data_IF_730878806631
#
_entry.id   IF_730878806631
#
_cell.length_a   1.000
_cell.length_b   1.000
_cell.length_c   1.000
_cell.angle_alpha   90.00
_cell.angle_beta   90.00
_cell.angle_gamma   90.00
#
_symmetry.space_group_name_H-M   'P 1'
#
loop_
_entity.id
_entity.type
_entity.pdbx_description
1 polymer ?
#
# COMPACT_ATOMS: atom_id res chain seq x y z
N UNK A 1 37.56 4.65 51.21
CA UNK A 1 37.27 4.89 50.02
C UNK A 1 36.37 6.17 49.93
N UNK A 2 35.33 6.34 50.88
CA UNK A 2 34.03 7.28 51.45
C UNK A 2 34.99 8.94 51.89
N UNK A 3 35.74 8.74 52.78
CA UNK A 3 36.87 9.66 52.92
C UNK A 3 37.15 10.75 52.65
N UNK A 4 37.01 10.20 50.96
CA UNK A 4 38.04 11.22 49.65
C UNK A 4 36.52 12.22 49.45
N UNK A 5 35.68 11.68 49.49
CA UNK A 5 34.39 12.92 49.36
C UNK A 5 33.94 13.64 50.45
N UNK A 6 34.76 13.68 51.76
CA UNK A 6 34.22 14.70 52.21
C UNK A 6 35.03 16.01 52.61
N UNK A 7 36.02 15.86 51.60
CA UNK A 7 37.50 16.75 51.45
C UNK A 7 36.88 17.77 50.14
N UNK A 8 36.08 17.88 49.46
CA UNK A 8 35.94 18.35 48.26
C UNK A 8 35.03 19.28 48.28
N UNK A 9 35.17 20.47 48.40
CA UNK A 9 34.71 21.86 48.82
C UNK A 9 32.71 21.40 47.89
N UNK A 10 32.26 22.27 48.71
CA UNK A 10 31.00 22.71 48.74
C UNK A 10 30.37 22.42 47.14
N UNK A 11 31.13 23.99 46.73
CA UNK A 11 30.94 24.30 45.30
C UNK A 11 30.89 23.19 44.03
N UNK A 12 32.04 22.36 44.26
CA UNK A 12 32.43 21.56 43.19
C UNK A 12 31.83 20.04 43.09
N UNK A 13 30.87 19.91 44.68
CA UNK A 13 29.87 19.10 44.61
C UNK A 13 28.49 19.25 44.03
N UNK A 14 28.20 21.30 44.11
CA UNK A 14 26.81 21.41 43.19
C UNK A 14 27.18 21.48 42.38
N UNK A 15 28.13 22.02 41.40
CA UNK A 15 28.56 21.92 40.12
C UNK A 15 28.78 20.75 39.42
N UNK A 16 29.56 19.46 40.18
CA UNK A 16 29.05 17.94 39.77
C UNK A 16 27.51 17.71 39.77
N UNK A 17 26.55 17.83 40.67
CA UNK A 17 25.41 17.86 41.29
C UNK A 17 24.64 18.29 39.78
N UNK A 18 25.04 19.42 39.19
CA UNK A 18 23.80 20.41 38.65
C UNK A 18 24.58 19.86 36.89
N UNK A 19 25.82 19.49 36.57
CA UNK A 19 26.38 19.10 35.59
C UNK A 19 25.71 17.56 35.16
N UNK A 20 25.35 17.05 36.63
CA UNK A 20 24.32 15.95 36.25
C UNK A 20 22.92 15.82 36.03
N UNK A 21 22.45 16.97 36.75
CA UNK A 21 20.99 17.65 36.17
C UNK A 21 20.78 18.01 34.94
N UNK A 22 21.58 18.50 34.11
CA UNK A 22 22.04 19.19 32.83
C UNK A 22 22.39 18.23 31.96
N UNK A 23 23.17 16.72 32.25
CA UNK A 23 23.32 15.70 31.74
C UNK A 23 21.87 14.66 31.41
N UNK A 24 21.25 14.99 32.24
CA UNK A 24 19.99 14.02 32.34
C UNK A 24 18.85 15.18 31.61
N UNK A 25 19.13 16.03 31.79
CA UNK A 25 17.74 17.03 30.48
C UNK A 25 18.34 16.63 29.53
N UNK A 26 19.72 16.75 28.96
CA UNK A 26 20.03 16.48 27.49
C UNK A 26 20.18 15.00 27.10
N UNK A 27 19.45 14.40 27.53
CA UNK A 27 19.44 12.69 27.18
C UNK A 27 17.89 12.64 27.55
N UNK A 28 16.72 13.26 28.30
CA UNK A 28 15.44 13.50 27.56
C UNK A 28 15.09 13.90 27.17
N UNK A 29 15.80 15.31 26.59
CA UNK A 29 14.98 16.02 25.67
C UNK A 29 15.59 15.21 24.42
N UNK A 30 16.51 14.85 23.88
CA UNK A 30 16.87 13.72 23.13
C UNK A 30 16.12 12.70 22.41
N UNK A 31 15.95 11.84 23.86
CA UNK A 31 14.76 10.93 23.97
C UNK A 31 13.31 11.44 22.97
N UNK A 32 13.09 12.77 23.49
CA UNK A 32 11.91 13.10 23.27
C UNK A 32 11.50 13.39 21.99
N UNK A 33 12.83 14.37 21.63
CA UNK A 33 12.87 14.62 19.86
C UNK A 33 12.96 13.16 19.19
N UNK A 34 13.55 12.49 19.20
CA UNK A 34 13.64 10.99 18.73
C UNK A 34 11.67 10.69 18.31
N UNK A 35 11.47 10.36 19.56
CA UNK A 35 10.10 9.88 19.09
C UNK A 35 9.01 10.61 18.61
N UNK A 36 9.37 11.92 18.87
CA UNK A 36 8.58 12.96 17.81
C UNK A 36 8.85 12.70 16.21
N UNK A 37 9.88 12.33 16.21
CA UNK A 37 10.47 12.39 14.69
C UNK A 37 9.96 11.11 14.09
N UNK A 38 10.05 9.68 14.86
CA UNK A 38 9.51 8.66 14.77
C UNK A 38 7.88 8.68 14.62
N UNK A 39 7.40 9.52 15.22
CA UNK A 39 5.51 9.86 14.82
C UNK A 39 5.05 10.34 14.04
N UNK A 40 6.33 11.35 13.43
CA UNK A 40 6.09 11.64 12.39
C UNK A 40 6.13 11.21 11.04
N UNK A 41 7.09 10.38 11.24
CA UNK A 41 7.30 9.68 9.94
C UNK A 41 6.88 8.47 9.71
N UNK A 42 6.12 7.73 10.92
CA UNK A 42 4.67 6.87 11.30
C UNK A 42 3.68 7.39 10.92
N UNK A 43 2.76 8.43 10.29
CA UNK A 43 1.92 9.08 10.18
C UNK A 43 2.05 9.99 8.62
N UNK A 44 3.24 10.06 8.35
CA UNK A 44 3.44 9.99 6.33
C UNK A 44 3.31 8.91 5.70
N UNK A 45 4.06 7.77 6.11
CA UNK A 45 4.08 6.55 5.81
C UNK A 45 2.90 5.99 5.53
N UNK A 46 1.40 6.12 6.91
CA UNK A 46 0.03 6.28 6.58
C UNK A 46 -0.15 7.09 5.53
N UNK A 47 -0.30 8.13 5.96
CA UNK A 47 -0.31 9.22 4.37
C UNK A 47 -0.26 8.53 3.20
N UNK A 48 0.78 8.55 2.50
CA UNK A 48 1.49 7.53 1.27
C UNK A 48 0.91 6.67 0.99
N UNK A 49 1.08 5.72 2.32
CA UNK A 49 0.08 4.72 1.64
C UNK A 49 -1.22 4.68 1.50
N UNK A 50 -2.08 5.32 1.90
CA UNK A 50 -3.56 5.46 2.33
C UNK A 50 -3.80 6.25 0.38
N UNK A 51 -2.71 7.64 0.27
CA UNK A 51 -2.83 8.18 -1.38
C UNK A 51 -2.80 6.69 -2.17
N UNK A 52 -1.59 6.06 -2.33
CA UNK A 52 -1.29 5.31 -2.95
C UNK A 52 -2.57 4.00 -3.49
N UNK A 53 -2.92 3.90 -2.39
CA UNK A 53 -4.20 3.01 -2.40
C UNK A 53 -5.14 3.72 -2.56
N UNK A 54 -5.56 4.66 -2.35
CA UNK A 54 -6.78 5.65 -3.08
C UNK A 54 -6.12 5.65 -4.94
N UNK A 55 -5.06 5.94 -5.22
CA UNK A 55 -4.71 5.83 -6.63
C UNK A 55 -5.27 4.61 -7.35
N UNK A 56 -4.75 3.23 -6.65
CA UNK A 56 -4.66 1.81 -7.42
C UNK A 56 -6.18 1.53 -6.93
N UNK A 57 -7.09 2.06 -6.42
CA UNK A 57 -8.60 1.43 -5.56
C UNK A 57 -9.61 1.30 -7.21
N UNK A 58 -8.97 2.02 -8.30
CA UNK A 58 -10.25 2.15 -9.07
C UNK A 58 -9.92 0.58 -9.88
N UNK A 59 -8.43 0.45 -10.18
CA UNK A 59 -8.36 -1.01 -10.74
C UNK A 59 -9.30 -2.39 -10.07
N UNK A 60 -9.71 -2.41 -8.85
CA UNK A 60 -10.55 -3.29 -8.08
C UNK A 60 -12.14 -3.18 -8.85
N UNK A 61 -12.52 -1.95 -9.46
CA UNK A 61 -13.76 -2.32 -9.84
C UNK A 61 -13.45 -2.13 -11.38
N UNK A 62 -12.49 -1.35 -12.24
CA UNK A 62 -12.30 -1.60 -13.68
C UNK A 62 -11.56 -2.99 -13.88
N UNK A 63 -10.96 -3.61 -13.78
CA UNK A 63 -10.76 -5.40 -13.78
C UNK A 63 -11.82 -5.93 -14.11
N UNK A 64 -13.06 -6.14 -12.57
CA UNK A 64 -13.73 -7.16 -12.64
C UNK A 64 -14.74 -6.72 -13.68
N UNK A 65 -15.08 -5.49 -14.29
CA UNK A 65 -15.71 -4.78 -14.85
C UNK A 65 -15.50 -5.09 -16.60
N UNK A 66 -14.34 -5.24 -16.94
CA UNK A 66 -13.32 -5.58 -18.08
C UNK A 66 -13.97 -7.07 -18.48
N UNK A 67 -13.98 -7.80 -16.95
CA UNK A 67 -14.10 -9.61 -17.02
C UNK A 67 -15.27 -9.53 -16.85
N UNK A 68 -16.19 -8.73 -16.74
CA UNK A 68 -17.64 -9.27 -17.04
C UNK A 68 -18.22 -9.06 -18.59
N UNK A 69 -17.69 -7.44 -19.10
CA UNK A 69 -17.88 -6.90 -20.81
C UNK A 69 -17.10 -8.06 -21.63
N UNK A 70 -15.81 -8.49 -21.10
CA UNK A 70 -15.35 -9.27 -22.56
C UNK A 70 -16.38 -10.85 -22.29
N UNK A 71 -16.79 -11.24 -21.41
CA UNK A 71 -17.22 -12.83 -21.58
C UNK A 71 -19.09 -12.42 -21.92
N UNK A 72 -19.80 -11.41 -21.47
CA UNK A 72 -20.36 -11.00 -22.10
C UNK A 72 -20.83 -10.63 -24.03
N UNK A 73 -19.57 -9.89 -24.18
CA UNK A 73 -19.20 -10.17 -25.81
C UNK A 73 -19.11 -11.39 -26.48
N UNK A 74 -18.27 -12.37 -25.76
CA UNK A 74 -17.96 -13.74 -25.95
C UNK A 74 -19.46 -14.48 -26.49
N UNK A 75 -20.82 -14.40 -25.21
CA UNK A 75 -21.41 -14.58 -25.40
C UNK A 75 -22.28 -14.14 -26.48
N UNK A 76 -21.67 -13.17 -27.49
CA UNK A 76 -22.60 -12.91 -28.82
C UNK A 76 -23.39 -11.35 -28.34
N UNK A 77 -23.40 -11.12 -27.29
CA UNK A 77 -23.59 -9.55 -27.06
C UNK A 77 -22.80 -8.20 -27.25
N UNK A 78 -22.72 -8.13 -28.72
CA UNK A 78 -21.90 -7.38 -29.05
C UNK A 78 -22.13 -5.97 -28.98
N UNK A 79 -23.59 -5.40 -28.56
CA UNK A 79 -23.77 -3.71 -27.73
C UNK A 79 -22.76 -3.93 -27.07
N UNK A 80 -22.62 -4.41 -25.88
CA UNK A 80 -21.66 -4.32 -25.29
C UNK A 80 -19.94 -4.13 -25.32
N UNK A 81 -19.56 -4.12 -26.66
CA UNK A 81 -18.39 -4.87 -27.36
C UNK A 81 -17.76 -3.12 -27.42
N UNK A 82 -19.03 -2.07 -27.63
CA UNK A 82 -18.78 -0.63 -27.43
C UNK A 82 -18.08 -0.38 -26.29
N UNK A 83 -18.56 -1.05 -25.24
CA UNK A 83 -18.18 -0.55 -23.79
C UNK A 83 -16.48 -0.95 -23.37
N UNK A 84 -15.82 -2.06 -24.38
CA UNK A 84 -14.61 -2.33 -24.01
C UNK A 84 -13.47 -1.53 -23.96
N UNK A 85 -13.27 -0.55 -24.46
CA UNK A 85 -12.31 0.59 -25.36
C UNK A 85 -12.33 1.89 -24.36
N UNK A 86 -13.58 1.90 -23.70
CA UNK A 86 -13.85 3.09 -22.50
C UNK A 86 -13.03 2.72 -20.90
N UNK A 87 -13.01 1.03 -20.75
CA UNK A 87 -12.85 0.44 -19.25
C UNK A 87 -12.09 0.20 -19.84
N UNK A 88 -10.94 -0.25 -21.00
CA UNK A 88 -9.68 -0.18 -20.78
C UNK A 88 -9.11 0.75 -21.15
N UNK A 89 -9.23 2.41 -21.52
CA UNK A 89 -8.69 2.99 -20.96
C UNK A 89 -8.64 3.63 -19.76
N UNK A 90 -9.97 3.84 -19.21
CA UNK A 90 -9.91 3.68 -17.28
C UNK A 90 -8.77 3.36 -16.64
N UNK A 91 -8.47 1.90 -17.15
CA UNK A 91 -7.19 1.06 -16.81
C UNK A 91 -5.99 1.77 -17.06
N UNK A 92 -6.06 2.01 -17.97
CA UNK A 92 -4.69 2.97 -19.24
C UNK A 92 -4.46 4.02 -17.76
N UNK A 93 -5.44 4.92 -17.84
CA UNK A 93 -4.81 6.14 -16.94
C UNK A 93 -4.73 5.93 -15.96
N UNK A 94 -5.75 4.82 -15.22
CA UNK A 94 -5.09 4.45 -13.87
C UNK A 94 -3.60 3.93 -13.92
N UNK A 95 -3.04 3.44 -14.40
CA UNK A 95 -1.67 2.76 -14.30
C UNK A 95 -1.07 4.48 -14.25
N UNK A 96 -0.93 5.23 -15.65
CA UNK A 96 -0.65 6.17 -15.64
C UNK A 96 -0.38 7.08 -14.30
N UNK A 97 -1.47 7.28 -13.47
CA UNK A 97 -2.02 7.79 -12.20
C UNK A 97 -0.35 7.36 -11.41
N UNK A 98 -0.27 5.98 -11.42
CA UNK A 98 0.32 5.44 -10.75
C UNK A 98 2.24 5.33 -11.17
N UNK A 99 1.92 5.60 -12.02
CA UNK A 99 3.49 6.00 -12.54
C UNK A 99 3.66 7.09 -12.01
N UNK A 100 2.89 8.24 -12.39
CA UNK A 100 3.06 9.67 -11.58
C UNK A 100 3.01 9.72 -10.00
N UNK A 101 3.04 8.99 -9.18
CA UNK A 101 3.03 8.77 -7.81
C UNK A 101 4.41 9.13 -7.62
N UNK A 102 4.33 10.22 -6.01
CA UNK A 102 5.89 10.50 -5.62
C UNK A 102 6.53 9.79 -5.55
N UNK A 103 7.78 9.38 -6.20
CA UNK A 103 8.92 8.91 -6.48
C UNK A 103 9.82 8.57 -4.56
N UNK A 104 9.17 9.95 -4.26
CA UNK A 104 10.28 9.59 -2.35
C UNK A 104 9.05 8.90 -1.35
N UNK A 105 7.80 9.34 -1.79
CA UNK A 105 6.54 8.97 -0.89
C UNK A 105 7.03 7.27 -1.58
N UNK A 106 6.76 6.31 -3.11
CA UNK A 106 6.47 5.42 -2.86
C UNK A 106 8.22 4.68 -2.59
N UNK A 107 9.10 5.10 -2.15
CA UNK A 107 10.43 4.41 -1.40
C UNK A 107 10.10 4.41 -0.02
N UNK A 108 9.26 5.60 0.60
CA UNK A 108 9.32 5.03 1.91
C UNK A 108 8.52 3.99 1.91
N UNK A 109 7.06 4.11 0.83
CA UNK A 109 6.21 2.61 1.70
C UNK A 109 6.55 1.71 0.75
N UNK A 110 8.01 1.25 0.20
CA UNK A 110 8.14 0.28 -0.36
C UNK A 110 7.93 -0.03 -1.47
N UNK A 111 6.87 1.23 -2.40
CA UNK A 111 6.34 0.00 -3.86
C UNK A 111 7.46 -0.61 -4.70
N UNK A 112 8.35 -0.35 -4.79
CA UNK A 112 8.91 -1.65 -5.30
C UNK A 112 8.78 -1.10 -7.07
N UNK A 113 9.00 -2.29 -7.68
CA UNK A 113 8.33 -2.77 -9.30
C UNK A 113 7.03 -2.62 -9.28
N UNK A 114 5.82 -3.09 -8.14
CA UNK A 114 5.15 -3.61 -8.33
C UNK A 114 3.92 -3.07 -9.19
N UNK A 115 3.73 -1.69 -9.42
CA UNK A 115 2.70 -0.80 -10.21
C UNK A 115 3.33 -1.61 -11.79
N UNK A 116 4.90 -1.75 -12.12
CA UNK A 116 5.23 -2.44 -13.45
C UNK A 116 5.18 -3.77 -13.57
N UNK A 117 4.33 -4.88 -12.74
CA UNK A 117 4.22 -5.71 -13.15
C UNK A 117 2.46 -6.07 -12.78
N UNK A 118 2.43 -5.27 -11.88
CA UNK A 118 0.57 -5.45 -12.53
C UNK A 118 0.08 -5.07 -13.50
N UNK A 119 1.01 -3.44 -14.14
CA UNK A 119 0.56 -3.28 -15.66
C UNK A 119 1.32 -4.69 -16.82
N UNK A 120 2.35 -4.80 -16.63
CA UNK A 120 2.41 -5.92 -17.42
C UNK A 120 1.60 -7.34 -17.66
N UNK A 121 1.13 -7.39 -16.29
CA UNK A 121 0.03 -8.31 -16.09
C UNK A 121 -1.29 -7.51 -17.19
N UNK A 122 -1.61 -6.83 -16.77
CA UNK A 122 -2.48 -6.17 -17.64
C UNK A 122 -2.40 -6.32 -19.19
N UNK A 123 -1.34 -6.08 -19.69
CA UNK A 123 -0.88 -5.70 -21.15
C UNK A 123 -1.01 -7.05 -21.80
N UNK A 124 -0.69 -8.16 -21.07
CA UNK A 124 -0.07 -9.75 -20.81
C UNK A 124 -1.64 -10.17 -21.26
N UNK A 125 -2.86 -9.50 -20.43
CA UNK A 125 -3.94 -10.41 -20.42
C UNK A 125 -4.56 -9.75 -21.43
N UNK A 126 -4.28 -8.31 -22.03
CA UNK A 126 -4.99 -7.97 -23.33
C UNK A 126 -4.74 -8.44 -24.63
N UNK A 127 -2.86 -8.70 -24.66
CA UNK A 127 -2.91 -9.60 -25.90
C UNK A 127 -2.98 -10.80 -26.78
N UNK A 128 -3.00 -11.41 -25.06
CA UNK A 128 -3.77 -12.91 -24.71
C UNK A 128 -5.18 -13.11 -25.04
N UNK A 129 -5.90 -12.01 -25.27
CA UNK A 129 -7.43 -12.02 -25.59
C UNK A 129 -7.92 -12.91 -26.32
N UNK A 130 -7.24 -12.60 -27.48
CA UNK A 130 -7.42 -13.53 -29.04
C UNK A 130 -6.92 -15.37 -29.20
N UNK A 131 -5.63 -15.40 -28.06
CA UNK A 131 -5.05 -16.33 -27.94
C UNK A 131 -5.90 -17.72 -26.74
N UNK A 132 -6.35 -17.40 -26.18
CA UNK A 132 -6.43 -17.64 -24.78
C UNK A 132 -8.43 -18.07 -25.20
N UNK A 133 -9.18 -19.38 -24.31
CA UNK A 133 -10.14 -19.39 -24.59
C UNK A 133 -10.97 -19.10 -23.54
N UNK A 134 -12.36 -18.95 -22.90
CA UNK A 134 -12.87 -18.60 -21.70
C UNK A 134 -12.28 -18.78 -20.29
N UNK A 135 -12.03 -20.06 -20.04
CA UNK A 135 -11.53 -20.36 -18.95
C UNK A 135 -10.42 -19.59 -18.54
N UNK A 136 -9.38 -19.28 -19.60
CA UNK A 136 -8.16 -19.12 -19.54
C UNK A 136 -8.33 -17.68 -19.54
N UNK A 137 -9.06 -16.54 -20.10
CA UNK A 137 -9.11 -15.36 -19.51
C UNK A 137 -9.81 -15.13 -18.05
N UNK A 138 -11.06 -15.97 -17.83
CA UNK A 138 -11.40 -15.47 -16.65
C UNK A 138 -10.09 -15.80 -15.47
N UNK A 139 -9.42 -17.01 -15.89
CA UNK A 139 -8.58 -16.98 -14.92
C UNK A 139 -7.31 -16.07 -14.70
N UNK A 140 -6.83 -15.66 -15.93
CA UNK A 140 -5.59 -14.59 -16.12
C UNK A 140 -6.85 -13.27 -15.68
N UNK A 141 -7.97 -13.33 -15.29
CA UNK A 141 -8.02 -11.95 -15.12
C UNK A 141 -8.56 -12.16 -13.27
N UNK A 142 -8.37 -13.46 -12.62
CA UNK A 142 -8.48 -13.15 -11.41
C UNK A 142 -7.49 -13.34 -10.90
N UNK A 143 -6.09 -13.74 -11.24
CA UNK A 143 -4.76 -13.66 -10.86
C UNK A 143 -4.44 -11.94 -11.07
N UNK A 144 -4.72 -11.19 -11.63
CA UNK A 144 -4.53 -9.79 -11.85
C UNK A 144 -5.33 -9.58 -10.85
N UNK A 145 -6.37 -9.79 -10.20
CA UNK A 145 -7.28 -9.29 -9.22
C UNK A 145 -6.21 -9.57 -7.91
N UNK A 146 -6.31 -11.20 -8.04
CA UNK A 146 -5.07 -11.36 -6.61
C UNK A 146 -4.06 -10.33 -6.85
N UNK A 147 -3.51 -10.37 -7.55
CA UNK A 147 -2.06 -9.59 -7.82
C UNK A 147 -2.62 -7.44 -6.97
N UNK A 148 -3.43 -7.31 -7.67
CA UNK A 148 -3.60 -5.92 -7.29
C UNK A 148 -4.34 -5.92 -5.81
N UNK A 149 -4.91 -6.71 -5.20
CA UNK A 149 -5.22 -6.99 -3.62
C UNK A 149 -4.01 -7.52 -2.65
N UNK A 150 -3.15 -8.33 -3.10
CA UNK A 150 -2.00 -8.63 -2.75
C UNK A 150 -0.65 -6.96 -2.54
N UNK A 151 -1.13 -6.48 -3.36
CA UNK A 151 -0.35 -5.25 -3.74
C UNK A 151 -1.06 -3.98 -2.22
N UNK A 152 -2.45 -4.22 -2.37
CA UNK A 152 -3.23 -2.83 -1.41
C UNK A 152 -2.40 -3.75 -0.20
N UNK A 153 -2.55 -5.25 -0.07
CA UNK A 153 -1.99 -5.54 1.51
C UNK A 153 -0.51 -5.09 2.11
N UNK A 154 0.01 -5.52 0.87
CA UNK A 154 1.74 -5.21 1.12
C UNK A 154 1.85 -3.57 1.47
N UNK A 155 1.19 -3.00 1.03
CA UNK A 155 1.19 -1.61 1.05
C UNK A 155 0.53 -0.88 2.61
N UNK A 156 -0.13 -1.19 2.92
CA UNK A 156 -1.17 -1.48 3.94
C UNK A 156 0.22 -1.61 5.28
N UNK A 157 0.88 -2.56 4.97
CA UNK A 157 1.73 -3.70 5.61
C UNK A 157 2.87 -2.45 5.98
N UNK A 158 3.68 -2.03 4.78
CA UNK A 158 4.72 -0.66 4.66
C UNK A 158 4.07 0.29 5.02
N UNK A 159 3.11 0.56 5.04
CA UNK A 159 2.65 2.12 5.07
C UNK A 159 2.02 2.47 7.03
N UNK A 160 2.15 1.26 7.62
CA UNK A 160 1.61 0.92 8.71
C UNK A 160 -0.26 1.15 9.43
N UNK A 161 -0.74 1.03 7.65
CA UNK A 161 -2.11 1.32 7.52
C UNK A 161 -2.93 -0.36 8.42
N UNK A 162 -2.20 -0.84 8.02
CA UNK A 162 -2.56 -2.65 8.69
C UNK A 162 -2.87 -2.86 10.20
N UNK A 163 -2.88 -1.79 10.73
CA UNK A 163 -3.09 -1.51 12.34
C UNK A 163 -4.54 -1.21 12.23
N UNK A 164 -5.26 -0.54 11.06
CA UNK A 164 -6.47 -0.23 10.79
C UNK A 164 -7.85 -1.06 10.32
N UNK A 165 -8.86 -0.76 11.26
CA UNK A 165 -9.77 -1.93 10.92
C UNK A 165 -10.62 -1.91 9.91
N UNK A 166 -10.50 -1.04 9.16
CA UNK A 166 -10.96 -0.50 7.67
C UNK A 166 -10.73 -1.19 6.54
N UNK A 167 -9.92 -2.28 7.03
CA UNK A 167 -8.80 -3.01 5.34
C UNK A 167 -9.39 -4.26 5.87
N UNK A 168 -9.27 -5.57 6.83
CA UNK A 168 -9.89 -6.28 7.36
C UNK A 168 -11.06 -6.28 7.07
N UNK A 169 -12.03 -5.77 6.95
CA UNK A 169 -13.31 -5.45 6.46
C UNK A 169 -14.24 -5.91 5.50
N UNK A 170 -13.08 -4.98 4.73
CA UNK A 170 -13.41 -5.24 3.08
C UNK A 170 -12.56 -6.26 2.24
N UNK A 171 -11.70 -7.00 2.88
CA UNK A 171 -10.68 -7.72 2.36
C UNK A 171 -10.94 -9.29 2.60
N UNK A 172 -12.40 -9.21 3.75
CA UNK A 172 -12.44 -10.51 4.37
C UNK A 172 -13.81 -10.65 3.41
N UNK A 173 -14.90 -10.00 3.27
CA UNK A 173 -15.79 -10.08 2.11
C UNK A 173 -15.69 -10.23 0.50
N UNK A 174 -14.84 -10.18 0.45
CA UNK A 174 -14.51 -10.33 -1.31
C UNK A 174 -13.97 -11.70 -1.43
N UNK A 175 -13.18 -12.17 -0.70
CA UNK A 175 -12.57 -13.49 -0.19
C UNK A 175 -13.74 -14.54 -0.76
N UNK A 176 -15.03 -13.73 0.23
CA UNK A 176 -16.06 -15.03 0.35
C UNK A 176 -16.91 -15.12 -1.14
N UNK A 177 -17.03 -13.87 -1.91
CA UNK A 177 -17.51 -13.69 -2.84
C UNK A 177 -16.68 -14.57 -3.63
N UNK A 178 -15.49 -14.42 -4.22
CA UNK A 178 -14.70 -15.31 -4.88
C UNK A 178 -14.54 -17.22 -4.99
N UNK A 179 -15.68 -17.25 -3.75
CA UNK A 179 -16.01 -18.68 -3.65
C UNK A 179 -17.09 -18.86 -4.06
N UNK A 180 -17.89 -18.46 -4.98
CA UNK A 180 -19.01 -18.41 -5.38
C UNK A 180 -18.52 -19.70 -6.64
N UNK A 181 -18.91 -21.07 -6.91
CA UNK A 181 -18.97 -21.81 -7.74
C UNK A 181 -20.37 -21.44 -7.81
N UNK A 182 -19.78 -21.44 -9.76
CA UNK A 182 -20.75 -21.47 -10.79
C UNK A 182 -22.33 -21.97 -10.16
N UNK A 183 -23.10 -21.20 -10.58
CA UNK A 183 -24.84 -21.45 -10.57
C UNK A 183 -25.49 -21.00 -12.01
N UNK A 184 -25.61 -21.35 -13.42
CA UNK A 184 -26.10 -20.84 -14.21
C UNK A 184 -25.43 -21.07 -15.49
#
# INVERSE_FOLDING_TARGET
>A
MLARLSSIPVGTKLKVSFAWLIAIILVFAFSYYQQTDDDIHFSRQELYGNAFIGDLRPLLRDIPEHRRLTHAVELGNGTLAGQLPAIRASIGDTFEQLHRFNPAWAADIQIGTQVDSLEQAWTQLRLDAESHNRAEQFTAHNQLIGQIQATIFQVGKTSNLLLTPDLDSHFLMDNIVLRSPAMG
#
